data_IF_317262562285
#
_entry.id   IF_317262562285
#
_cell.length_a   1.000
_cell.length_b   1.000
_cell.length_c   1.000
_cell.angle_alpha   90.00
_cell.angle_beta   90.00
_cell.angle_gamma   90.00
#
_symmetry.space_group_name_H-M   'P 1'
#
loop_
_entity.id
_entity.type
_entity.pdbx_description
1 polymer ?
#
# COMPACT_ATOMS: atom_id res chain seq x y z
N UNK A 1 26.13 -6.70 6.98
CA UNK A 1 27.10 -6.81 6.22
C UNK A 1 26.97 -7.32 4.73
N UNK A 2 28.00 -6.57 3.92
CA UNK A 2 27.74 -6.83 2.80
C UNK A 2 28.20 -8.13 2.62
N UNK A 3 29.18 -8.75 3.46
CA UNK A 3 28.98 -10.22 3.04
C UNK A 3 28.07 -11.29 3.46
N UNK A 4 26.99 -10.57 3.70
CA UNK A 4 26.05 -11.88 4.30
C UNK A 4 24.57 -11.51 3.17
N UNK A 5 24.36 -10.48 2.92
CA UNK A 5 23.60 -10.06 1.73
C UNK A 5 24.06 -9.76 0.95
N UNK A 6 24.22 -10.18 -0.47
CA UNK A 6 24.72 -9.73 -1.94
C UNK A 6 23.20 -9.68 -3.03
N UNK A 7 22.10 -9.73 -2.66
CA UNK A 7 21.26 -9.48 -3.99
C UNK A 7 19.71 -9.56 -3.18
N UNK A 8 18.88 -8.79 -3.81
CA UNK A 8 17.35 -9.25 -3.43
C UNK A 8 16.75 -10.78 -3.19
N UNK A 9 15.81 -10.65 -2.65
CA UNK A 9 14.91 -11.96 -3.18
C UNK A 9 14.26 -11.83 -4.52
N UNK A 10 14.56 -12.72 -5.65
CA UNK A 10 14.29 -12.54 -6.87
C UNK A 10 14.00 -14.09 -7.26
N UNK A 11 13.31 -14.01 -8.38
CA UNK A 11 13.20 -15.84 -9.50
C UNK A 11 14.57 -15.63 -9.76
N UNK A 12 15.48 -16.87 -9.94
CA UNK A 12 16.20 -17.34 -10.42
C UNK A 12 16.61 -17.50 -11.83
N UNK A 13 15.38 -17.52 -12.32
CA UNK A 13 14.51 -17.66 -14.21
C UNK A 13 13.59 -16.39 -13.83
N UNK A 14 13.65 -15.49 -14.63
CA UNK A 14 12.40 -13.82 -14.94
C UNK A 14 12.09 -14.90 -16.24
N UNK A 15 12.29 -16.21 -16.44
CA UNK A 15 11.31 -16.63 -17.71
C UNK A 15 10.14 -17.57 -17.38
N UNK A 16 10.12 -18.14 -16.16
CA UNK A 16 9.69 -18.70 -15.23
C UNK A 16 8.65 -18.34 -14.22
N UNK A 17 7.18 -17.79 -14.84
CA UNK A 17 6.17 -17.25 -13.86
C UNK A 17 5.73 -17.82 -13.11
N UNK A 18 5.47 -19.42 -13.14
CA UNK A 18 4.96 -20.35 -12.09
C UNK A 18 6.16 -21.02 -11.59
N UNK A 19 6.10 -21.36 -10.13
CA UNK A 19 6.82 -22.62 -9.26
C UNK A 19 6.07 -23.78 -9.57
N UNK A 20 7.31 -24.82 -9.68
CA UNK A 20 6.15 -26.52 -9.04
C UNK A 20 6.00 -26.21 -7.48
N UNK A 21 4.76 -26.79 -6.77
CA UNK A 21 4.79 -27.22 -5.11
C UNK A 21 3.68 -27.23 -4.87
N UNK A 22 3.81 -26.71 -3.47
CA UNK A 22 2.15 -26.33 -2.91
C UNK A 22 1.73 -24.97 -3.19
N UNK A 23 0.17 -25.33 -2.71
CA UNK A 23 -0.25 -24.08 -3.60
C UNK A 23 0.59 -22.44 -2.57
N UNK A 24 0.64 -22.73 -1.12
CA UNK A 24 1.25 -20.98 -0.42
C UNK A 24 3.02 -21.21 -1.39
N UNK A 25 2.96 -22.29 -1.72
CA UNK A 25 4.58 -22.14 -2.76
C UNK A 25 4.47 -21.37 -3.48
N UNK A 26 3.73 -21.18 -4.31
CA UNK A 26 3.57 -20.84 -5.53
C UNK A 26 2.92 -19.50 -5.97
N UNK A 27 1.91 -19.15 -4.33
CA UNK A 27 1.60 -17.67 -3.93
C UNK A 27 2.85 -17.36 -3.85
N UNK A 28 3.78 -17.29 -2.87
CA UNK A 28 4.77 -16.78 -2.37
C UNK A 28 5.75 -16.59 -3.48
N UNK A 29 6.13 -17.61 -4.42
CA UNK A 29 6.77 -17.24 -5.83
C UNK A 29 6.32 -16.43 -6.59
N UNK A 30 5.06 -16.64 -6.90
CA UNK A 30 4.39 -15.49 -7.90
C UNK A 30 4.70 -14.19 -7.45
N UNK A 31 4.07 -13.66 -6.35
CA UNK A 31 4.50 -12.57 -5.67
C UNK A 31 6.01 -11.81 -5.34
N UNK A 32 6.75 -13.16 -5.07
CA UNK A 32 8.60 -12.56 -5.84
C UNK A 32 8.53 -12.17 -7.26
N UNK A 33 7.70 -13.00 -8.18
CA UNK A 33 8.04 -12.74 -9.48
C UNK A 33 7.55 -11.48 -10.31
N UNK A 34 6.04 -11.42 -9.28
CA UNK A 34 5.23 -10.09 -9.63
C UNK A 34 6.73 -8.65 -9.60
N UNK A 35 6.74 -9.05 -8.02
CA UNK A 35 7.50 -7.35 -7.45
C UNK A 35 9.13 -7.39 -8.28
N UNK A 36 10.05 -8.60 -8.56
CA UNK A 36 11.27 -8.63 -9.49
C UNK A 36 10.73 -8.06 -10.48
N UNK A 37 9.88 -8.28 -11.12
CA UNK A 37 9.60 -8.15 -12.73
C UNK A 37 9.20 -6.62 -12.50
N UNK A 38 8.23 -6.20 -12.29
CA UNK A 38 7.46 -4.67 -12.15
C UNK A 38 8.87 -4.25 -11.53
N UNK A 39 9.53 -4.12 -10.87
CA UNK A 39 10.80 -3.34 -10.53
C UNK A 39 11.80 -3.45 -11.40
N UNK A 40 11.48 -4.01 -12.57
CA UNK A 40 12.50 -3.20 -14.19
C UNK A 40 11.51 -2.74 -15.61
N UNK A 41 10.54 -2.70 -14.57
CA UNK A 41 9.42 -1.76 -15.55
C UNK A 41 9.66 -0.43 -15.33
N UNK A 42 8.90 0.34 -16.65
CA UNK A 42 8.57 2.18 -16.49
C UNK A 42 7.21 2.06 -15.29
N UNK A 43 7.63 3.31 -14.43
CA UNK A 43 6.83 4.45 -13.63
C UNK A 43 5.10 4.40 -14.15
N UNK A 44 4.47 3.83 -13.63
CA UNK A 44 3.38 4.08 -13.46
C UNK A 44 2.76 5.57 -13.71
N UNK A 45 2.32 6.10 -14.18
CA UNK A 45 1.68 7.43 -14.21
C UNK A 45 0.01 7.56 -14.18
N UNK A 46 -0.03 8.65 -12.95
CA UNK A 46 -1.14 8.92 -12.39
C UNK A 46 -1.83 10.56 -12.55
N UNK A 47 -2.81 10.62 -13.05
CA UNK A 47 -3.52 12.19 -13.24
C UNK A 47 -4.04 12.17 -12.14
N UNK A 48 -3.16 13.36 -10.66
CA UNK A 48 -4.34 13.42 -9.90
C UNK A 48 -4.91 14.90 -10.22
N UNK A 49 -6.29 14.81 -10.25
CA UNK A 49 -6.87 16.25 -10.20
C UNK A 49 -7.77 16.94 -9.27
N UNK A 50 -7.28 17.87 -8.76
CA UNK A 50 -7.78 18.60 -7.78
C UNK A 50 -8.82 19.39 -7.71
N UNK A 51 -9.90 19.93 -7.52
CA UNK A 51 -11.10 20.49 -7.30
C UNK A 51 -11.37 21.41 -6.12
N UNK A 52 -11.38 22.87 -6.64
CA UNK A 52 -11.65 23.35 -5.32
C UNK A 52 -13.03 24.63 -5.49
N UNK A 53 -13.87 24.57 -4.58
CA UNK A 53 -15.25 25.29 -4.52
C UNK A 53 -14.70 26.28 -3.73
N UNK A 54 -14.86 27.93 -4.46
CA UNK A 54 -14.63 28.25 -3.44
C UNK A 54 -16.35 29.16 -3.13
N UNK A 55 -16.59 29.66 -1.81
CA UNK A 55 -18.10 30.06 -1.91
C UNK A 55 -17.90 31.21 -1.31
N UNK A 56 -17.32 31.97 -0.66
CA UNK A 56 -17.09 33.12 -0.03
C UNK A 56 -15.89 33.82 0.83
N UNK A 57 -15.44 34.64 1.11
CA UNK A 57 -14.70 35.30 2.28
C UNK A 57 -14.29 34.23 3.23
N UNK A 58 -16.04 34.29 3.86
CA UNK A 58 -16.06 33.71 5.35
C UNK A 58 -16.49 32.11 5.45
N UNK A 59 -16.14 31.54 4.53
CA UNK A 59 -16.24 30.21 3.99
C UNK A 59 -14.41 29.27 3.52
N UNK A 60 -14.70 28.63 4.20
CA UNK A 60 -13.41 27.73 3.64
C UNK A 60 -13.87 27.06 2.68
N UNK A 61 -12.50 26.73 1.61
CA UNK A 61 -12.73 26.40 0.58
C UNK A 61 -13.01 24.42 0.75
N UNK A 62 -14.07 24.04 -0.32
CA UNK A 62 -14.21 22.80 -0.18
C UNK A 62 -13.73 22.17 -1.40
N UNK A 63 -12.76 21.12 -1.18
CA UNK A 63 -12.22 20.63 -2.14
C UNK A 63 -12.33 18.84 -2.49
N UNK A 64 -12.20 18.14 -4.14
CA UNK A 64 -12.17 17.47 -3.90
C UNK A 64 -11.09 16.60 -4.75
N UNK A 65 -10.26 15.57 -4.33
CA UNK A 65 -9.05 15.49 -4.86
C UNK A 65 -9.33 13.99 -5.60
N UNK A 66 -9.20 13.98 -6.97
CA UNK A 66 -9.15 12.38 -7.44
C UNK A 66 -7.97 12.06 -8.41
N UNK A 67 -8.11 10.75 -9.10
CA UNK A 67 -6.76 9.97 -9.12
C UNK A 67 -7.57 9.20 -10.68
N UNK A 68 -6.91 9.59 -11.77
CA UNK A 68 -6.81 8.26 -12.61
C UNK A 68 -5.51 7.61 -13.41
N UNK A 69 -5.50 6.37 -13.47
CA UNK A 69 -4.45 5.76 -14.21
C UNK A 69 -4.55 6.58 -15.84
N UNK A 70 -3.30 7.15 -16.09
CA UNK A 70 -3.05 7.54 -17.27
C UNK A 70 -2.29 6.47 -18.49
N UNK A 71 -1.02 5.75 -17.34
CA UNK A 71 -0.57 4.69 -18.05
C UNK A 71 0.02 3.97 -17.06
N UNK A 72 -0.28 2.20 -17.35
CA UNK A 72 -0.19 1.58 -16.00
C UNK A 72 1.80 1.13 -15.43
N UNK A 73 2.17 1.02 -16.61
CA UNK A 73 3.77 0.89 -16.16
C UNK A 73 3.73 -0.72 -15.55
N UNK A 74 4.87 -0.10 -14.34
CA UNK A 74 4.81 -1.59 -13.85
C UNK A 74 3.32 -2.56 -12.91
N UNK A 75 2.60 -1.78 -13.15
CA UNK A 75 1.45 -2.45 -12.22
C UNK A 75 0.55 -3.31 -12.85
N UNK A 76 1.06 -3.32 -14.24
CA UNK A 76 0.95 -4.54 -15.23
C UNK A 76 1.55 -5.67 -14.75
N UNK A 77 2.54 -5.40 -14.16
CA UNK A 77 3.25 -7.19 -13.34
C UNK A 77 2.79 -7.02 -11.86
N UNK A 78 2.19 -6.15 -11.54
CA UNK A 78 2.33 -5.69 -9.83
C UNK A 78 0.67 -5.20 -9.88
N UNK A 79 -0.64 -5.90 -10.30
CA UNK A 79 -1.88 -4.96 -10.59
C UNK A 79 -2.59 -4.80 -9.25
N UNK A 80 -2.25 -5.80 -8.21
CA UNK A 80 -2.90 -5.90 -6.72
C UNK A 80 -2.60 -4.47 -5.93
N UNK A 81 -0.93 -3.74 -6.82
CA UNK A 81 -0.73 -3.19 -5.84
C UNK A 81 -1.61 -1.65 -6.39
N UNK A 82 -2.30 -1.78 -7.38
CA UNK A 82 -3.04 -0.58 -8.02
C UNK A 82 -4.38 -0.49 -6.72
N UNK A 83 -3.75 1.42 -6.35
CA UNK A 83 -4.81 1.79 -5.48
C UNK A 83 -6.35 2.24 -5.54
N UNK A 84 -7.58 2.42 -5.54
CA UNK A 84 -8.22 3.28 -5.89
C UNK A 84 -8.04 4.52 -7.05
N UNK A 85 -9.40 4.29 -7.78
CA UNK A 85 -8.93 5.76 -8.65
C UNK A 85 -10.65 6.37 -8.52
N UNK A 86 -10.66 7.22 -8.61
CA UNK A 86 -11.76 8.66 -8.12
C UNK A 86 -11.37 9.21 -9.36
N UNK A 87 -12.06 9.10 -9.99
CA UNK A 87 -12.51 10.31 -11.88
C UNK A 87 -13.29 10.95 -11.01
N UNK A 88 -12.85 12.17 -11.36
CA UNK A 88 -13.51 13.33 -10.79
C UNK A 88 -14.17 14.26 -12.39
N UNK A 89 -15.28 14.65 -12.24
CA UNK A 89 -16.27 14.95 -13.86
C UNK A 89 -14.67 16.37 -13.91
N UNK A 90 -14.79 16.14 -15.77
CA UNK A 90 -14.38 17.41 -15.90
C UNK A 90 -14.82 18.70 -15.82
N UNK A 91 -13.87 19.67 -15.23
CA UNK A 91 -14.73 21.10 -14.59
C UNK A 91 -13.71 22.55 -15.14
N UNK A 92 -14.33 23.33 -15.70
CA UNK A 92 -13.55 24.87 -16.76
C UNK A 92 -13.14 25.88 -15.24
N UNK A 93 -12.36 26.11 -15.14
CA UNK A 93 -11.87 27.34 -13.90
C UNK A 93 -13.25 28.70 -13.90
N UNK A 94 -13.90 29.15 -12.93
CA UNK A 94 -14.76 29.61 -13.02
C UNK A 94 -16.42 29.42 -12.98
N UNK A 95 -16.13 27.84 -13.71
CA UNK A 95 -17.89 27.10 -13.34
C UNK A 95 -18.49 27.88 -12.09
N UNK A 96 -19.61 27.84 -12.49
CA UNK A 96 -20.57 27.88 -11.32
C UNK A 96 -21.17 26.71 -10.65
N UNK A 97 -21.08 26.03 -9.69
CA UNK A 97 -21.31 24.80 -8.77
C UNK A 97 -22.72 25.37 -7.93
N UNK A 98 -23.55 24.19 -7.91
CA UNK A 98 -25.13 24.48 -7.43
C UNK A 98 -24.72 22.95 -5.92
N UNK A 99 -25.27 23.82 -4.81
CA UNK A 99 -24.71 23.16 -3.84
C UNK A 99 -26.09 22.21 -3.84
N UNK A 100 -25.96 21.08 -3.79
CA UNK A 100 -27.39 19.91 -3.59
C UNK A 100 -27.63 19.81 -2.14
N UNK A 101 -26.48 19.63 -1.35
CA UNK A 101 -26.26 19.15 -0.07
C UNK A 101 -25.25 19.48 0.74
N UNK A 102 -25.41 20.34 1.99
CA UNK A 102 -24.64 20.08 3.29
C UNK A 102 -24.64 19.15 4.27
N UNK A 103 -23.81 18.40 4.80
CA UNK A 103 -23.89 17.63 5.93
C UNK A 103 -22.87 17.88 6.68
N UNK A 104 -23.52 17.89 8.27
CA UNK A 104 -22.15 18.31 9.21
C UNK A 104 -21.72 16.64 9.74
N UNK A 105 -20.59 16.61 9.32
CA UNK A 105 -20.16 15.09 9.82
C UNK A 105 -19.23 15.41 11.44
N UNK A 106 -19.74 14.70 12.27
CA UNK A 106 -18.87 14.30 13.65
C UNK A 106 -17.99 13.32 13.32
N UNK A 107 -16.69 14.11 13.84
CA UNK A 107 -15.54 13.17 13.84
C UNK A 107 -15.03 12.59 15.17
N UNK A 108 -14.87 11.88 15.88
CA UNK A 108 -13.37 11.09 16.48
C UNK A 108 -12.48 10.68 16.41
N UNK A 109 -11.72 10.87 17.66
CA UNK A 109 -10.31 10.67 17.57
C UNK A 109 -9.93 9.28 17.77
N UNK A 110 -9.84 8.40 17.29
CA UNK A 110 -9.39 7.13 17.06
C UNK A 110 -7.97 7.11 18.00
N UNK A 111 -7.91 5.60 18.64
CA UNK A 111 -6.37 5.14 19.46
C UNK A 111 -5.68 4.54 18.01
N UNK A 112 -4.11 4.64 18.64
CA UNK A 112 -3.54 4.15 17.33
C UNK A 112 -3.77 2.56 17.19
N UNK A 113 -3.79 2.08 16.20
CA UNK A 113 -4.15 0.81 15.58
C UNK A 113 -3.08 -0.12 16.31
N UNK A 114 -3.36 -1.53 16.73
CA UNK A 114 -2.94 -2.64 16.89
C UNK A 114 -1.90 -3.21 15.86
N UNK A 115 -1.08 -3.55 16.33
CA UNK A 115 0.40 -4.14 15.60
C UNK A 115 -0.21 -5.77 14.70
N UNK A 116 0.08 -5.34 13.18
CA UNK A 116 -0.15 -7.01 12.90
C UNK A 116 1.19 -7.09 12.52
N UNK A 117 1.33 -8.51 12.42
CA UNK A 117 2.96 -8.98 12.28
C UNK A 117 3.79 -8.34 11.12
N UNK A 118 2.93 -7.83 10.12
CA UNK A 118 3.80 -7.24 9.34
C UNK A 118 4.26 -5.59 9.50
N UNK A 119 3.45 -4.89 10.38
CA UNK A 119 3.68 -3.60 11.18
C UNK A 119 4.55 -3.95 11.85
N UNK A 120 4.50 -5.75 13.09
CA UNK A 120 5.37 -5.10 13.69
C UNK A 120 6.98 -5.72 13.58
N UNK A 121 7.51 -6.39 12.20
CA UNK A 121 8.42 -6.37 11.58
C UNK A 121 8.79 -5.11 11.27
N UNK A 122 8.25 -4.14 10.93
CA UNK A 122 8.24 -3.18 9.97
C UNK A 122 9.05 -1.91 11.73
N UNK A 123 8.16 -1.84 12.73
CA UNK A 123 8.65 -1.42 13.87
C UNK A 123 9.95 -2.01 14.03
N UNK A 124 10.36 -2.96 14.44
CA UNK A 124 11.42 -3.53 14.56
C UNK A 124 12.59 -3.34 13.92
N UNK A 125 12.13 -3.56 12.85
CA UNK A 125 13.10 -2.51 11.35
C UNK A 125 13.62 -1.58 11.92
N UNK A 126 12.70 -0.58 11.83
CA UNK A 126 12.92 1.17 11.98
C UNK A 126 13.51 1.42 13.18
N UNK A 127 13.44 0.57 14.86
CA UNK A 127 14.13 0.58 15.70
C UNK A 127 15.43 0.11 15.96
N UNK A 128 15.87 -0.86 14.65
CA UNK A 128 17.03 -1.65 14.60
C UNK A 128 17.28 -2.90 15.63
N UNK A 129 15.82 -3.48 15.72
CA UNK A 129 15.68 -4.50 16.69
C UNK A 129 15.77 -6.11 16.05
N UNK A 130 16.52 -6.83 15.92
CA UNK A 130 16.88 -7.89 15.48
C UNK A 130 17.09 -7.67 13.89
N UNK A 131 17.16 -9.01 13.16
CA UNK A 131 17.33 -9.19 11.52
C UNK A 131 16.42 -9.69 10.65
N UNK A 132 16.58 -9.84 9.61
CA UNK A 132 15.76 -10.42 8.63
C UNK A 132 15.30 -12.29 8.82
N UNK A 133 17.03 -12.36 9.55
CA UNK A 133 17.06 -14.50 9.97
C UNK A 133 15.98 -14.37 11.53
N UNK A 134 15.82 -13.22 12.23
CA UNK A 134 15.42 -13.26 13.76
C UNK A 134 13.64 -12.92 13.70
N UNK A 135 13.42 -12.06 12.64
CA UNK A 135 12.09 -11.02 12.62
C UNK A 135 10.79 -11.90 13.02
N UNK A 136 10.94 -13.82 12.19
CA UNK A 136 10.09 -14.56 12.17
C UNK A 136 9.94 -15.21 13.78
N UNK A 137 11.23 -15.69 14.27
CA UNK A 137 11.20 -15.88 15.99
C UNK A 137 11.11 -15.29 16.75
N UNK A 138 11.55 -13.98 16.65
CA UNK A 138 10.88 -12.77 17.61
C UNK A 138 9.65 -13.26 17.86
N UNK A 139 8.85 -13.01 16.71
CA UNK A 139 7.19 -12.92 16.70
C UNK A 139 6.66 -14.36 17.44
N UNK A 140 7.67 -15.94 16.43
CA UNK A 140 7.24 -16.72 17.06
C UNK A 140 6.99 -17.18 18.62
N UNK A 141 8.11 -16.43 18.97
CA UNK A 141 8.67 -16.78 20.32
C UNK A 141 7.40 -15.97 21.36
N UNK A 142 7.00 -15.00 21.35
CA UNK A 142 6.45 -14.29 22.23
C UNK A 142 5.03 -15.11 21.78
N UNK A 143 4.29 -15.37 20.90
CA UNK A 143 3.56 -16.30 20.95
C UNK A 143 2.98 -17.13 21.37
N UNK A 144 4.33 -18.22 21.12
CA UNK A 144 4.16 -19.50 21.60
C UNK A 144 4.59 -19.42 23.45
N UNK A 145 5.09 -18.42 24.14
CA UNK A 145 5.22 -18.57 25.38
C UNK A 145 4.22 -17.60 25.91
N UNK A 146 2.89 -17.14 25.20
CA UNK A 146 2.01 -16.62 25.52
C UNK A 146 2.09 -15.18 25.81
N UNK A 147 3.26 -14.37 25.79
CA UNK A 147 3.23 -13.12 25.75
C UNK A 147 2.24 -11.95 24.96
N UNK A 148 1.93 -12.61 23.68
CA UNK A 148 1.20 -12.07 23.15
C UNK A 148 0.53 -13.00 22.23
N UNK A 149 -0.85 -12.73 21.50
CA UNK A 149 -1.64 -12.95 20.87
C UNK A 149 -2.26 -12.34 18.97
N UNK A 150 -2.22 -13.30 18.43
CA UNK A 150 -2.77 -13.32 17.46
C UNK A 150 -4.60 -13.37 17.61
N UNK A 151 -5.03 -11.65 17.90
CA UNK A 151 -6.39 -11.49 17.95
C UNK A 151 -7.14 -11.10 16.17
N UNK A 152 -7.59 -11.93 15.64
CA UNK A 152 -8.06 -11.76 14.16
C UNK A 152 -8.20 -10.36 13.42
N UNK A 153 -7.47 -10.54 12.57
CA UNK A 153 -8.12 -9.28 11.66
C UNK A 153 -9.43 -8.98 12.32
N UNK A 154 -9.99 -7.84 13.21
CA UNK A 154 -11.41 -7.39 12.50
C UNK A 154 -10.97 -6.26 11.07
#
# INVERSE_FOLDING_TARGET
NAQEAHEAIRPTDSNRENAAGAEDQKRVYRLIWQRAVASQMSDAKLLRTKITATVGADTPNFFATGSRLTFPGWLMADPESRGEELELPKVTKGETLTLLALADVEKETEPPSRYTEAGLVKELEKRGIGRPSTYASIIGTIEERGYAEMVGRA
#
